data_IF_900496717618
#
_entry.id   IF_900496717618
#
_cell.length_a   1.000
_cell.length_b   1.000
_cell.length_c   1.000
_cell.angle_alpha   90.00
_cell.angle_beta   90.00
_cell.angle_gamma   90.00
#
_symmetry.space_group_name_H-M   'P 1'
#
loop_
_entity.id
_entity.type
_entity.pdbx_description
1 polymer ?
#
# COMPACT_ATOMS: atom_id res chain seq x y z
N UNK A 1 -11.89 21.28 -16.45
CA UNK A 1 -10.86 21.96 -15.52
C UNK A 1 -10.52 23.39 -16.63
N UNK A 2 -10.69 25.01 -16.08
CA UNK A 2 -10.00 25.46 -16.86
C UNK A 2 -8.50 25.90 -16.32
N UNK A 3 -7.16 26.55 -16.96
CA UNK A 3 -6.41 26.53 -16.08
C UNK A 3 -6.52 27.36 -14.82
N UNK A 4 -5.18 27.51 -13.64
CA UNK A 4 -5.90 27.94 -12.52
C UNK A 4 -7.03 27.73 -12.09
N UNK A 5 -8.25 26.64 -12.30
CA UNK A 5 -9.16 26.17 -11.66
C UNK A 5 -8.75 25.39 -10.45
N UNK A 6 -9.20 25.52 -9.46
CA UNK A 6 -9.26 24.83 -7.70
C UNK A 6 -10.62 23.76 -8.09
N UNK A 7 -10.30 22.50 -7.86
CA UNK A 7 -11.59 21.72 -7.68
C UNK A 7 -11.71 20.60 -6.62
N UNK A 8 -12.45 20.75 -5.61
CA UNK A 8 -12.16 18.86 -4.91
C UNK A 8 -12.99 18.24 -5.61
N UNK A 9 -12.06 16.96 -5.81
CA UNK A 9 -12.65 15.86 -6.16
C UNK A 9 -12.48 14.39 -5.78
N UNK A 10 -13.79 13.56 -5.26
CA UNK A 10 -13.91 12.89 -4.35
C UNK A 10 -13.73 11.46 -5.10
N UNK A 11 -12.65 10.41 -4.21
CA UNK A 11 -12.27 9.62 -5.56
C UNK A 11 -12.89 8.38 -4.23
N UNK A 12 -13.72 7.47 -4.48
CA UNK A 12 -14.04 6.04 -3.93
C UNK A 12 -12.74 5.48 -3.86
N UNK A 13 -13.11 4.57 -3.07
CA UNK A 13 -11.98 3.01 -3.41
C UNK A 13 -11.54 2.58 -4.36
N UNK A 14 -12.82 1.88 -4.95
CA UNK A 14 -13.05 1.62 -6.33
C UNK A 14 -12.59 1.97 -7.67
N UNK A 15 -12.95 3.60 -7.07
CA UNK A 15 -11.81 4.40 -8.49
C UNK A 15 -10.59 4.75 -8.06
N UNK A 16 -10.23 4.45 -7.21
CA UNK A 16 -8.95 4.99 -6.87
C UNK A 16 -7.86 3.91 -6.28
N UNK A 17 -7.52 3.46 -5.12
CA UNK A 17 -6.69 2.31 -5.02
C UNK A 17 -7.15 1.51 -4.71
N UNK A 18 -8.14 0.96 -4.96
CA UNK A 18 -9.73 -0.30 -4.83
C UNK A 18 -9.60 -0.43 -3.68
N UNK A 19 -10.55 -1.62 -3.42
CA UNK A 19 -10.92 -1.98 -2.19
C UNK A 19 -10.05 -2.63 -1.33
N UNK A 20 -9.98 -2.64 0.41
CA UNK A 20 -9.05 -3.29 1.29
C UNK A 20 -9.46 -4.88 1.11
N UNK A 21 -8.29 -5.98 0.26
CA UNK A 21 -8.14 -7.25 0.20
C UNK A 21 -8.07 -8.08 1.62
N UNK A 22 -8.67 -8.55 2.57
CA UNK A 22 -8.40 -9.12 3.67
C UNK A 22 -7.54 -10.45 2.54
N UNK A 23 -7.49 -10.93 2.18
CA UNK A 23 -6.68 -12.22 1.46
C UNK A 23 -5.09 -11.78 1.31
N UNK A 24 -5.11 -10.55 1.21
CA UNK A 24 -3.54 -10.00 0.63
C UNK A 24 -2.62 -9.59 1.76
N UNK A 25 -3.80 -9.65 3.37
CA UNK A 25 -2.58 -10.02 4.25
C UNK A 25 -2.53 -11.60 4.85
N UNK A 26 -1.31 -11.57 4.59
CA UNK A 26 -0.73 -12.71 4.89
C UNK A 26 0.33 -13.20 6.33
N UNK A 27 0.42 -14.27 7.02
CA UNK A 27 1.11 -14.06 7.82
C UNK A 27 1.89 -15.41 7.68
N UNK A 28 2.89 -14.57 7.64
CA UNK A 28 4.01 -15.51 7.53
C UNK A 28 5.43 -15.98 8.68
N UNK A 29 5.91 -17.69 8.86
CA UNK A 29 6.98 -17.71 9.32
C UNK A 29 7.91 -16.59 9.34
N UNK A 30 8.63 -15.89 10.64
CA UNK A 30 10.02 -15.35 10.64
C UNK A 30 10.91 -16.16 10.44
N UNK A 31 10.83 -16.98 10.55
CA UNK A 31 11.90 -17.99 9.88
C UNK A 31 12.07 -17.96 8.28
N UNK A 32 11.51 -17.77 7.39
CA UNK A 32 11.28 -16.83 6.08
C UNK A 32 11.95 -15.84 5.48
N UNK A 33 11.77 -14.81 6.91
CA UNK A 33 12.55 -13.77 6.66
C UNK A 33 14.40 -13.45 7.58
N UNK A 34 14.92 -13.02 6.18
CA UNK A 34 16.13 -12.85 6.55
C UNK A 34 16.55 -12.22 7.98
N UNK A 35 17.82 -13.30 8.87
CA UNK A 35 17.51 -12.54 10.28
C UNK A 35 18.41 -11.21 10.74
N UNK A 36 19.03 -10.71 9.72
CA UNK A 36 19.12 -9.05 9.46
C UNK A 36 18.38 -8.34 8.91
N UNK A 37 17.27 -8.22 8.33
CA UNK A 37 16.02 -7.17 8.30
C UNK A 37 15.15 -6.99 9.57
N UNK A 38 15.14 -5.60 9.68
CA UNK A 38 14.64 -5.04 10.85
C UNK A 38 12.69 -5.05 10.47
N UNK A 39 12.36 -6.17 10.64
CA UNK A 39 10.64 -6.07 10.58
C UNK A 39 10.18 -4.77 11.70
N UNK A 40 9.18 -4.05 11.36
CA UNK A 40 9.06 -2.87 12.21
C UNK A 40 7.56 -2.97 11.99
N UNK A 41 7.00 -2.67 12.74
CA UNK A 41 5.33 -2.32 12.07
C UNK A 41 4.98 -1.55 11.48
N UNK A 42 4.62 -1.40 10.41
CA UNK A 42 4.18 0.17 9.77
C UNK A 42 5.37 0.31 9.02
N UNK A 43 6.59 -0.61 8.69
CA UNK A 43 7.55 -0.20 7.43
C UNK A 43 7.01 -1.23 6.65
N UNK A 44 7.57 -0.82 5.41
CA UNK A 44 7.51 -1.17 3.83
C UNK A 44 8.33 -2.66 3.94
N UNK A 45 8.52 -3.83 3.96
CA UNK A 45 9.39 -4.82 2.92
C UNK A 45 8.87 -4.82 1.56
N UNK A 46 10.22 -4.93 0.69
CA UNK A 46 10.18 -5.54 -0.70
C UNK A 46 10.40 -6.87 -0.52
N UNK A 47 9.48 -7.79 -1.55
CA UNK A 47 9.84 -9.16 -1.76
C UNK A 47 9.51 -9.38 -3.32
N UNK A 48 11.18 -9.71 -3.89
CA UNK A 48 10.61 -9.99 -5.09
C UNK A 48 10.52 -11.69 -4.94
N UNK A 49 9.25 -11.98 -5.90
CA UNK A 49 8.42 -12.88 -6.32
C UNK A 49 9.78 -13.85 -7.48
N UNK A 50 9.29 -14.95 -7.82
CA UNK A 50 9.81 -15.90 -8.40
C UNK A 50 10.08 -15.81 -10.28
N UNK A 51 9.00 -14.95 -10.38
CA UNK A 51 9.21 -14.07 -11.52
C UNK A 51 9.84 -12.68 -11.76
N UNK A 52 10.62 -12.74 -11.08
CA UNK A 52 11.42 -11.27 -10.27
C UNK A 52 11.09 -10.22 -10.25
N UNK A 53 9.38 -10.13 -10.28
CA UNK A 53 9.06 -8.85 -9.84
C UNK A 53 9.24 -8.72 -8.60
N UNK A 54 9.01 -7.38 -8.26
CA UNK A 54 9.20 -6.85 -6.77
C UNK A 54 8.01 -6.23 -6.29
N UNK A 55 7.06 -6.81 -5.51
CA UNK A 55 6.01 -6.50 -4.69
C UNK A 55 6.55 -6.00 -3.21
N UNK A 56 5.71 -5.16 -3.18
CA UNK A 56 6.14 -3.97 -1.56
C UNK A 56 4.82 -4.36 -0.53
N UNK A 57 5.36 -4.83 0.66
CA UNK A 57 4.43 -5.52 1.78
C UNK A 57 4.70 -4.60 2.70
N UNK A 58 3.45 -4.03 4.01
CA UNK A 58 3.88 -3.24 4.52
C UNK A 58 3.71 -4.49 5.90
N UNK A 59 4.38 -4.02 7.25
CA UNK A 59 4.68 -5.37 8.42
C UNK A 59 3.52 -4.43 9.22
N UNK A 60 1.98 -5.38 9.41
CA UNK A 60 1.09 -5.10 10.37
C UNK A 60 1.48 -5.29 11.72
N UNK A 61 2.22 -6.38 11.58
CA UNK A 61 2.49 -7.01 13.07
C UNK A 61 3.99 -7.57 13.15
N UNK A 62 4.58 -8.44 14.21
CA UNK A 62 5.60 -9.18 14.54
C UNK A 62 5.69 -9.90 15.69
N UNK A 63 5.22 -10.93 15.86
CA UNK A 63 5.36 -11.72 17.11
C UNK A 63 6.89 -13.00 17.03
N UNK A 64 7.00 -13.08 18.10
CA UNK A 64 8.33 -14.57 18.15
C UNK A 64 7.90 -15.30 17.09
N UNK A 65 7.52 -15.73 16.40
CA UNK A 65 7.20 -16.88 15.40
C UNK A 65 6.92 -16.43 14.19
N UNK A 66 5.87 -15.40 14.11
CA UNK A 66 4.97 -15.00 12.66
C UNK A 66 5.42 -13.35 12.37
N UNK A 67 4.97 -13.59 11.29
CA UNK A 67 5.16 -11.92 10.95
C UNK A 67 3.36 -11.25 10.05
N UNK A 68 2.86 -10.54 10.31
CA UNK A 68 1.73 -10.27 9.84
C UNK A 68 2.17 -9.42 8.61
N UNK A 69 2.24 -9.45 7.31
CA UNK A 69 2.88 -8.64 6.05
C UNK A 69 1.20 -8.64 5.40
N UNK A 70 1.05 -7.17 4.45
CA UNK A 70 0.05 -6.57 4.24
C UNK A 70 0.34 -6.30 2.83
N UNK A 71 -0.11 -6.90 1.41
CA UNK A 71 0.08 -6.39 -0.02
C UNK A 71 -0.84 -5.63 -0.24
N UNK A 72 -1.69 -5.03 0.68
CA UNK A 72 -2.53 -3.70 0.10
C UNK A 72 -2.10 -2.38 -0.65
N UNK A 73 -2.54 -1.99 -0.98
CA UNK A 73 -2.36 -0.47 -1.02
C UNK A 73 -2.21 0.23 -0.19
N UNK A 74 -1.33 1.04 0.21
CA UNK A 74 -1.38 1.67 1.80
C UNK A 74 -3.02 2.36 1.66
N UNK A 75 -3.29 3.13 0.83
CA UNK A 75 -4.71 3.66 0.88
C UNK A 75 -5.51 2.94 0.30
N UNK A 76 -5.68 1.97 0.20
CA UNK A 76 -6.89 0.70 -0.45
C UNK A 76 -8.36 0.80 0.82
N UNK A 77 -9.46 0.47 0.00
CA UNK A 77 -10.42 0.78 0.83
C UNK A 77 -10.65 1.89 1.91
N UNK A 78 -9.95 3.36 1.81
CA UNK A 78 -10.35 4.81 1.63
C UNK A 78 -10.58 5.25 0.66
N UNK A 79 -11.74 6.31 1.23
CA UNK A 79 -12.41 7.64 -0.11
C UNK A 79 -11.57 8.75 0.29
N UNK A 80 -10.98 9.05 -0.83
CA UNK A 80 -10.07 10.28 -0.76
C UNK A 80 -10.43 11.45 -1.57
N UNK A 81 -10.27 12.46 -1.10
CA UNK A 81 -10.91 14.03 -1.45
C UNK A 81 -9.58 15.10 -1.48
N UNK A 82 -9.23 15.26 -2.90
CA UNK A 82 -7.61 15.81 -3.40
C UNK A 82 -8.74 17.37 -3.83
N UNK A 83 -8.35 18.33 -3.04
CA UNK A 83 -8.02 19.83 -3.56
C UNK A 83 -6.78 19.79 -4.95
N UNK A 84 -7.67 19.65 -5.78
CA UNK A 84 -6.00 19.72 -7.33
C UNK A 84 -6.54 21.33 -8.08
N UNK A 85 -5.43 21.88 -8.40
CA UNK A 85 -5.22 23.10 -8.94
C UNK A 85 -4.91 22.99 -10.44
N UNK A 86 -5.70 23.44 -11.65
CA UNK A 86 -4.95 22.40 -13.12
C UNK A 86 -3.93 23.40 -13.27
N UNK A 87 -2.43 23.59 -12.98
CA UNK A 87 -1.75 24.38 -13.50
C UNK A 87 -1.67 24.73 -14.85
N UNK A 88 -1.70 23.75 -15.85
CA UNK A 88 -1.55 24.14 -17.27
C UNK A 88 -2.27 22.41 -18.21
N UNK A 89 -2.47 23.10 -19.67
CA UNK A 89 -2.75 21.84 -20.34
C UNK A 89 -1.38 22.50 -21.54
N UNK A 90 -1.33 20.77 -21.88
CA UNK A 90 -0.09 21.02 -22.81
C UNK A 90 -0.77 20.02 -24.45
#
# INVERSE_FOLDING_TARGET
MAVKENRKIHISPAEGYGEYNKELVLRVERKHFPHDIKLIPGRTVQYQNRSGERVNFVVNDVDEKTVTIDGNHPLAGLSLTYDVELLEVR
#
